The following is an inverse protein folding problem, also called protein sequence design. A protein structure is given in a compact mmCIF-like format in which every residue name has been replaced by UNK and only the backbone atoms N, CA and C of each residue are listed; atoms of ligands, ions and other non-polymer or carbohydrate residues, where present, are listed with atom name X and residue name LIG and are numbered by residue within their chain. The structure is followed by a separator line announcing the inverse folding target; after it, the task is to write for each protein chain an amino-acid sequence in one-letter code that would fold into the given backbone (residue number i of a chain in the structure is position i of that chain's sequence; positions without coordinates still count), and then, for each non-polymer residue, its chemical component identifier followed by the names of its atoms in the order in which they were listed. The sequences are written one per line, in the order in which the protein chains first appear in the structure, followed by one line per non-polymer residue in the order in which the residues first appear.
data_IF_304139829052
#
_entry.id   IF_304139829052
#
_cell.length_a   1.000
_cell.length_b   1.000
_cell.length_c   1.000
_cell.angle_alpha   90.00
_cell.angle_beta   90.00
_cell.angle_gamma   90.00
#
_symmetry.space_group_name_H-M   'P 1'
#
loop_
_entity.id
_entity.type
_entity.pdbx_description
1 polymer ?
#
# COMPACT_ATOMS: atom_id res chain seq x y z
N UNK A 1 5.54 -44.25 15.15
CA UNK A 1 5.90 -44.94 15.04
C UNK A 1 7.81 -44.59 15.48
N UNK A 2 8.55 -45.22 15.57
CA UNK A 2 9.94 -45.16 16.63
C UNK A 2 10.69 -45.21 14.91
N UNK A 3 11.39 -44.58 15.18
CA UNK A 3 13.05 -44.26 14.34
C UNK A 3 13.45 -45.76 13.70
N UNK A 4 13.11 -46.49 14.24
CA UNK A 4 13.70 -48.45 14.08
C UNK A 4 12.48 -48.64 12.91
N UNK A 5 11.46 -48.18 13.17
CA UNK A 5 10.29 -48.65 12.06
C UNK A 5 10.85 -48.19 10.75
N UNK A 6 11.15 -46.98 10.49
CA UNK A 6 11.28 -46.40 9.20
C UNK A 6 12.55 -47.40 8.69
N UNK A 7 13.59 -47.50 9.47
CA UNK A 7 14.95 -48.16 9.18
C UNK A 7 14.50 -49.67 8.14
N UNK A 8 13.40 -50.14 8.67
CA UNK A 8 12.47 -51.98 8.63
C UNK A 8 11.72 -51.37 7.39
N UNK A 9 11.21 -50.39 6.87
CA UNK A 9 10.50 -49.69 6.02
C UNK A 9 11.77 -49.35 4.62
N UNK A 10 12.31 -49.01 4.95
CA UNK A 10 13.66 -48.69 3.98
C UNK A 10 14.33 -49.83 3.79
N UNK A 11 14.53 -50.77 4.23
CA UNK A 11 15.14 -51.97 3.92
C UNK A 11 14.37 -52.63 2.88
N UNK A 12 12.33 -53.00 3.38
CA UNK A 12 12.01 -53.58 2.35
C UNK A 12 12.03 -52.82 1.06
N UNK A 13 11.63 -51.78 1.07
CA UNK A 13 11.93 -50.69 0.21
C UNK A 13 12.55 -50.88 -0.95
N UNK A 14 14.38 -51.11 -0.15
CA UNK A 14 15.24 -51.43 -1.45
C UNK A 14 15.51 -52.60 -2.06
N UNK A 15 14.73 -53.49 -0.78
CA UNK A 15 14.56 -54.77 -1.34
C UNK A 15 13.06 -55.52 -2.50
N UNK A 16 12.79 -54.42 -2.77
CA UNK A 16 11.51 -54.44 -3.16
C UNK A 16 10.24 -54.82 -3.00
N UNK A 17 10.27 -55.13 -1.47
CA UNK A 17 9.13 -56.31 -1.15
C UNK A 17 8.49 -55.62 -0.48
N UNK A 18 8.16 -53.95 0.09
CA UNK A 18 7.33 -53.38 0.34
C UNK A 18 6.09 -52.96 -0.27
N UNK A 19 5.00 -53.35 0.52
CA UNK A 19 3.79 -53.12 -0.31
C UNK A 19 3.20 -52.19 -0.50
N UNK A 20 2.16 -51.76 -1.00
CA UNK A 20 1.53 -50.34 -1.22
C UNK A 20 1.63 -49.36 -0.15
N UNK A 21 1.12 -49.53 0.48
CA UNK A 21 0.68 -49.34 1.91
C UNK A 21 2.11 -48.60 2.52
N UNK A 22 2.84 -49.94 3.07
CA UNK A 22 4.16 -49.53 3.72
C UNK A 22 5.10 -48.39 2.59
N UNK A 23 4.75 -48.04 1.38
CA UNK A 23 5.58 -47.24 0.45
C UNK A 23 4.79 -46.05 0.69
N UNK A 24 3.51 -45.95 0.92
CA UNK A 24 2.83 -44.73 1.24
C UNK A 24 3.25 -43.99 2.43
N UNK A 25 3.16 -44.76 3.72
CA UNK A 25 3.63 -44.39 4.39
C UNK A 25 5.53 -43.58 4.67
N UNK A 26 5.99 -44.10 3.86
CA UNK A 26 7.66 -43.95 3.48
C UNK A 26 7.91 -42.86 2.95
N UNK A 27 6.87 -42.72 2.05
CA UNK A 27 6.52 -41.16 0.78
C UNK A 27 6.16 -39.90 2.01
N UNK A 28 5.10 -40.64 2.72
CA UNK A 28 4.61 -39.59 3.73
C UNK A 28 5.94 -38.77 4.74
N UNK A 29 6.62 -39.79 4.95
CA UNK A 29 7.48 -39.32 6.17
C UNK A 29 8.85 -38.59 5.74
N UNK A 30 9.03 -38.76 4.12
CA UNK A 30 9.90 -38.13 3.69
C UNK A 30 9.57 -36.83 3.19
N UNK A 31 8.11 -36.53 2.92
CA UNK A 31 7.64 -35.31 2.72
C UNK A 31 7.53 -34.14 3.81
N UNK A 32 7.90 -34.93 5.04
CA UNK A 32 8.03 -33.91 6.35
C UNK A 32 9.69 -32.80 6.51
N UNK A 33 9.10 -31.52 6.47
CA UNK A 33 10.17 -30.96 6.43
C UNK A 33 11.50 -31.25 7.59
N UNK A 34 12.18 -30.86 7.30
CA UNK A 34 13.70 -31.03 8.00
C UNK A 34 13.92 -32.87 8.18
N UNK A 35 13.08 -33.51 7.49
CA UNK A 35 13.55 -35.12 7.70
C UNK A 35 14.74 -35.23 6.64
N UNK A 36 14.94 -34.73 5.66
CA UNK A 36 16.30 -35.00 4.84
C UNK A 36 17.51 -35.08 5.43
N UNK A 37 17.70 -34.48 6.65
CA UNK A 37 19.54 -34.56 7.36
C UNK A 37 19.05 -36.36 7.98
N UNK A 38 17.70 -36.51 8.64
CA UNK A 38 17.60 -37.67 9.39
C UNK A 38 17.80 -38.65 8.54
N UNK A 39 17.11 -38.67 7.28
CA UNK A 39 16.81 -39.40 6.06
C UNK A 39 17.85 -40.19 5.38
N UNK A 40 18.95 -39.34 5.22
CA UNK A 40 20.81 -39.50 4.69
C UNK A 40 21.54 -40.19 5.66
N UNK A 41 21.35 -39.61 6.94
CA UNK A 41 21.81 -40.71 8.30
C UNK A 41 21.63 -42.28 8.22
N UNK A 42 20.25 -42.42 8.23
CA UNK A 42 19.78 -43.84 8.13
C UNK A 42 20.32 -44.32 6.68
N UNK A 43 20.27 -43.51 5.77
CA UNK A 43 20.67 -44.50 4.45
C UNK A 43 22.35 -44.64 5.13
N UNK A 44 22.98 -44.13 5.67
CA UNK A 44 24.82 -43.89 5.68
C UNK A 44 24.85 -45.53 6.71
N UNK A 45 23.92 -45.47 7.72
CA UNK A 45 23.87 -46.30 8.49
C UNK A 45 23.53 -47.76 7.67
N UNK A 46 22.69 -47.72 6.70
CA UNK A 46 22.33 -49.01 6.64
C UNK A 46 23.01 -49.33 5.31
N UNK A 47 24.03 -48.38 4.53
CA UNK A 47 25.21 -48.69 3.59
C UNK A 47 26.48 -49.12 4.64
N UNK A 48 26.71 -48.55 5.83
CA UNK A 48 27.68 -49.10 6.38
C UNK A 48 27.03 -50.50 6.96
N UNK A 49 26.38 -51.20 7.45
CA UNK A 49 25.91 -52.21 7.59
C UNK A 49 25.59 -53.14 6.58
N UNK A 50 25.65 -52.91 5.43
CA UNK A 50 25.56 -53.76 4.43
C UNK A 50 27.17 -53.73 3.83
N UNK A 51 28.23 -53.41 3.88
CA UNK A 51 29.28 -53.07 3.54
C UNK A 51 30.23 -53.82 4.64
N UNK A 52 30.09 -54.42 5.48
CA UNK A 52 30.28 -55.27 6.99
C UNK A 52 29.82 -56.90 5.88
N UNK A 53 29.00 -56.94 5.60
CA UNK A 53 28.65 -58.36 5.53
C UNK A 53 29.15 -59.02 3.79
N UNK A 54 29.76 -57.95 3.08
CA UNK A 54 30.84 -58.57 1.63
C UNK A 54 31.76 -59.19 2.25
N UNK A 55 31.98 -60.22 2.14
CA UNK A 55 33.21 -61.22 2.48
C UNK A 55 34.02 -61.26 1.32
N UNK A 56 35.50 -61.10 1.54
CA UNK A 56 36.26 -61.14 0.31
C UNK A 56 35.92 -61.47 -0.97
N UNK A 57 35.93 -63.06 -0.75
CA UNK A 57 35.47 -63.70 -1.89
C UNK A 57 34.00 -63.18 -2.86
N UNK A 58 33.25 -62.89 -2.27
CA UNK A 58 32.30 -62.26 -3.06
C UNK A 58 32.81 -61.08 -4.03
N UNK A 59 33.31 -59.66 -3.59
CA UNK A 59 33.58 -58.93 -3.41
C UNK A 59 34.78 -59.31 -5.27
N UNK A 60 35.47 -60.50 -5.27
CA UNK A 60 36.34 -61.25 -6.34
C UNK A 60 35.30 -62.14 -7.42
N UNK A 61 34.52 -62.65 -6.62
CA UNK A 61 33.57 -63.16 -7.87
C UNK A 61 32.72 -61.79 -8.63
N UNK A 62 32.38 -60.78 -7.83
CA UNK A 62 31.68 -59.81 -8.53
C UNK A 62 32.30 -58.98 -9.46
N UNK A 63 33.78 -58.91 -9.26
CA UNK A 63 34.81 -57.78 -9.67
C UNK A 63 34.92 -59.13 -11.20
N UNK A 64 35.41 -60.07 -11.36
CA UNK A 64 35.19 -61.15 -11.97
C UNK A 64 34.32 -61.41 -13.17
N UNK A 65 33.09 -61.04 -12.48
CA UNK A 65 31.92 -61.12 -13.36
C UNK A 65 31.47 -59.57 -13.77
N UNK A 66 31.80 -58.28 -13.49
CA UNK A 66 32.06 -57.23 -13.97
C UNK A 66 32.85 -57.23 -14.90
N UNK A 67 33.97 -57.76 -14.86
CA UNK A 67 35.30 -57.83 -16.19
C UNK A 67 34.54 -58.72 -17.01
N UNK A 68 34.33 -59.74 -17.04
CA UNK A 68 33.53 -60.70 -18.06
C UNK A 68 32.68 -60.25 -18.65
N UNK A 69 31.75 -59.05 -18.05
CA UNK A 69 30.56 -58.46 -18.96
C UNK A 69 31.01 -57.30 -19.84
N UNK A 70 32.13 -57.01 -19.37
CA UNK A 70 33.02 -55.53 -19.91
C UNK A 70 33.20 -56.01 -21.15
N UNK A 71 33.70 -57.31 -21.16
CA UNK A 71 34.46 -57.65 -22.28
C UNK A 71 33.48 -58.11 -23.59
N UNK A 72 32.37 -59.08 -23.09
CA UNK A 72 31.65 -59.69 -23.88
C UNK A 72 30.51 -58.25 -24.46
N UNK A 73 31.03 -57.12 -23.92
CA UNK A 73 30.09 -55.82 -24.41
C UNK A 73 31.54 -55.24 -25.40
N UNK A 74 32.29 -55.68 -25.77
CA UNK A 74 33.30 -54.87 -26.98
C UNK A 74 32.60 -55.77 -28.39
N UNK A 75 31.52 -56.73 -28.42
CA UNK A 75 31.31 -57.58 -29.67
C UNK A 75 30.33 -56.66 -30.30
N UNK A 76 29.22 -55.80 -29.43
CA UNK A 76 28.48 -54.94 -29.95
C UNK A 76 28.44 -53.49 -30.05
N UNK A 77 29.20 -53.13 -30.98
CA UNK A 77 29.00 -51.67 -31.24
C UNK A 77 27.56 -51.35 -31.77
N UNK A 78 26.92 -50.39 -30.99
CA UNK A 78 25.82 -49.75 -31.71
C UNK A 78 25.67 -49.44 -32.95
N UNK A 79 25.30 -49.59 -34.57
CA UNK A 79 25.31 -48.82 -35.12
C UNK A 79 24.60 -47.41 -34.84
N UNK A 80 25.40 -46.33 -34.22
CA UNK A 80 24.78 -44.88 -33.95
C UNK A 80 24.11 -44.60 -35.36
N UNK A 81 22.31 -44.42 -34.90
CA UNK A 81 21.27 -44.24 -35.73
C UNK A 81 21.30 -42.93 -35.73
N UNK A 82 21.85 -42.64 -37.01
CA UNK A 82 22.64 -41.16 -37.36
C UNK A 82 21.31 -40.04 -37.40
N UNK A 83 19.83 -40.33 -36.58
CA UNK A 83 19.15 -39.58 -36.38
C UNK A 83 19.01 -38.60 -35.05
N UNK A 84 19.98 -38.92 -34.08
CA UNK A 84 20.16 -37.92 -32.83
C UNK A 84 20.34 -36.82 -33.19
N UNK A 85 21.41 -35.89 -34.18
CA UNK A 85 21.83 -34.66 -34.19
C UNK A 85 20.84 -34.08 -34.73
N UNK A 86 20.31 -34.87 -35.51
CA UNK A 86 18.54 -34.03 -36.40
C UNK A 86 17.44 -33.66 -35.16
N UNK A 87 17.28 -34.48 -34.41
CA UNK A 87 16.17 -34.54 -32.83
C UNK A 87 16.87 -32.66 -32.37
N UNK A 88 18.39 -33.15 -31.90
CA UNK A 88 18.59 -31.74 -31.12
C UNK A 88 18.30 -30.52 -32.11
N UNK A 89 18.75 -30.40 -33.75
CA UNK A 89 18.82 -29.11 -34.30
C UNK A 89 17.51 -28.73 -34.48
N UNK A 90 16.22 -30.01 -34.42
CA UNK A 90 14.78 -29.59 -34.56
C UNK A 90 14.25 -29.01 -33.04
N UNK A 91 14.45 -29.45 -31.99
CA UNK A 91 14.80 -29.15 -30.52
C UNK A 91 14.89 -28.00 -30.08
N UNK A 92 16.25 -27.82 -31.20
CA UNK A 92 16.67 -26.17 -30.51
C UNK A 92 16.47 -25.35 -31.16
N UNK A 93 15.73 -25.42 -32.61
CA UNK A 93 15.43 -24.64 -33.06
C UNK A 93 13.70 -24.08 -32.87
N UNK A 94 12.99 -24.69 -32.31
CA UNK A 94 11.45 -24.70 -31.60
C UNK A 94 11.84 -23.92 -30.20
N UNK A 95 12.97 -24.62 -29.26
CA UNK A 95 12.83 -24.25 -28.18
C UNK A 95 13.42 -23.24 -27.60
N UNK A 96 14.70 -22.29 -29.00
CA UNK A 96 15.33 -21.14 -28.54
C UNK A 96 13.97 -19.92 -28.79
N UNK A 97 13.20 -19.77 -30.13
CA UNK A 97 12.24 -18.74 -30.18
C UNK A 97 11.31 -18.91 -28.59
N UNK A 98 10.82 -20.18 -28.48
CA UNK A 98 9.95 -20.21 -27.58
C UNK A 98 10.54 -19.40 -26.15
N UNK A 99 11.58 -20.36 -25.76
CA UNK A 99 12.27 -19.76 -24.87
C UNK A 99 12.23 -18.00 -24.59
N UNK A 100 13.19 -17.32 -26.15
CA UNK A 100 12.97 -15.76 -26.07
C UNK A 100 11.68 -15.60 -26.30
N UNK A 101 10.60 -15.53 -26.58
CA UNK A 101 9.43 -15.39 -26.55
C UNK A 101 8.96 -15.51 -24.86
N UNK A 102 8.94 -16.27 -24.14
CA UNK A 102 9.12 -16.28 -22.59
C UNK A 102 9.34 -15.32 -22.45
N UNK A 103 11.03 -15.03 -22.66
CA UNK A 103 11.75 -14.43 -22.03
C UNK A 103 11.68 -13.10 -21.82
N UNK A 104 11.12 -12.57 -23.63
CA UNK A 104 10.53 -11.16 -23.99
C UNK A 104 9.50 -11.04 -23.28
N UNK A 105 8.51 -11.50 -23.24
CA UNK A 105 7.22 -11.47 -22.82
C UNK A 105 7.17 -11.28 -20.86
N UNK A 106 7.82 -12.01 -20.50
CA UNK A 106 8.10 -11.91 -18.93
C UNK A 106 8.91 -10.77 -18.45
N UNK A 107 10.17 -10.11 -19.99
CA UNK A 107 11.02 -9.42 -19.63
C UNK A 107 10.36 -8.16 -19.81
N UNK A 108 8.90 -7.83 -20.98
CA UNK A 108 8.13 -7.18 -21.11
C UNK A 108 7.58 -7.40 -20.38
N UNK A 109 6.59 -7.58 -19.42
CA UNK A 109 5.77 -7.75 -18.09
C UNK A 109 6.45 -7.19 -16.74
N UNK A 110 7.88 -7.50 -16.77
CA UNK A 110 8.43 -7.00 -15.41
C UNK A 110 9.23 -5.78 -15.45
N UNK A 111 9.43 -5.14 -16.85
CA UNK A 111 9.61 -4.21 -17.11
C UNK A 111 8.21 -2.92 -16.74
N UNK A 112 7.28 -3.38 -17.16
CA UNK A 112 6.23 -2.55 -16.74
C UNK A 112 5.72 -2.59 -15.48
N UNK A 113 6.08 -3.63 -15.05
CA UNK A 113 6.11 -3.63 -13.28
C UNK A 113 7.63 -2.75 -12.59
N UNK A 114 7.83 -2.05 -13.45
CA UNK A 114 8.94 -0.98 -12.85
C UNK A 114 8.06 0.09 -12.21
N UNK A 115 8.30 0.10 -10.59
CA UNK A 115 7.69 0.77 -9.99
C UNK A 115 7.54 2.13 -10.67
N UNK A 116 6.54 2.77 -11.06
CA UNK A 116 5.94 4.00 -11.22
C UNK A 116 6.07 4.82 -9.87
N UNK A 117 7.46 5.20 -9.85
CA UNK A 117 6.86 6.09 -8.34
C UNK A 117 5.69 7.00 -8.26
N UNK A 118 4.84 6.54 -7.20
CA UNK A 118 3.79 7.47 -7.03
C UNK A 118 3.50 9.19 -7.86
N UNK A 119 2.98 9.80 -7.87
CA UNK A 119 3.20 10.74 -8.71
C UNK A 119 2.45 11.89 -7.44
N UNK A 120 3.30 12.74 -6.74
CA UNK A 120 3.08 13.32 -5.54
C UNK A 120 3.38 15.14 -5.59
N UNK A 121 2.33 15.47 -4.96
CA UNK A 121 2.41 17.11 -5.07
C UNK A 121 2.40 17.65 -3.82
N UNK A 122 3.50 18.36 -2.99
CA UNK A 122 3.42 19.00 -2.06
C UNK A 122 3.31 19.96 -2.11
N UNK A 123 2.08 20.63 -0.98
CA UNK A 123 2.10 22.43 -0.81
C UNK A 123 2.79 22.63 0.60
N UNK A 124 3.59 23.88 0.62
CA UNK A 124 4.20 23.89 1.90
C UNK A 124 3.14 24.95 2.52
N UNK A 125 3.64 25.09 3.75
CA UNK A 125 2.95 26.08 4.36
C UNK A 125 2.93 27.42 3.86
N UNK A 126 1.85 28.21 3.94
CA UNK A 126 1.93 29.63 3.38
C UNK A 126 1.51 29.58 1.80
N UNK A 127 1.57 28.64 1.47
CA UNK A 127 1.30 28.23 -0.09
C UNK A 127 -0.36 27.86 -0.66
N UNK A 128 -0.12 27.82 -1.60
CA UNK A 128 -1.50 27.05 -2.57
C UNK A 128 -1.45 27.22 -4.03
N UNK A 129 -1.89 25.44 -3.99
CA UNK A 129 -1.48 25.28 -5.72
C UNK A 129 -2.36 24.73 -6.52
N UNK A 130 -3.01 24.87 -7.76
CA UNK A 130 -3.78 23.86 -8.57
C UNK A 130 -2.93 23.14 -9.47
N UNK A 131 -3.86 22.01 -9.80
CA UNK A 131 -3.32 21.13 -10.92
C UNK A 131 -4.50 20.82 -11.81
N UNK A 132 -4.11 20.03 -12.74
CA UNK A 132 -5.17 18.80 -13.91
C UNK A 132 -4.44 17.95 -13.42
N UNK A 133 -5.63 17.08 -12.92
CA UNK A 133 -5.43 15.10 -13.04
C UNK A 133 -5.46 14.88 -14.62
N UNK A 134 -4.82 13.43 -14.71
CA UNK A 134 -4.69 13.01 -16.36
C UNK A 134 -6.38 12.93 -16.60
N UNK A 135 -6.85 12.53 -16.02
CA UNK A 135 -8.44 12.82 -16.70
C UNK A 135 -9.21 14.06 -16.75
N UNK A 136 -8.94 15.40 -16.21
CA UNK A 136 -9.27 16.23 -16.48
C UNK A 136 -9.66 16.93 -15.51
N UNK A 137 -9.86 16.29 -14.29
CA UNK A 137 -10.22 17.18 -12.78
C UNK A 137 -9.33 17.85 -12.39
N UNK A 138 -9.84 19.08 -11.80
CA UNK A 138 -9.30 20.37 -11.67
C UNK A 138 -9.32 20.06 -10.10
N UNK A 139 -7.87 20.21 -9.46
CA UNK A 139 -7.80 20.37 -8.11
C UNK A 139 -6.84 21.36 -7.81
N UNK A 140 -7.63 21.98 -6.40
CA UNK A 140 -6.96 23.70 -5.49
C UNK A 140 -6.31 22.78 -4.25
N UNK A 141 -5.19 22.98 -3.93
CA UNK A 141 -4.47 22.06 -2.94
C UNK A 141 -4.62 23.52 -1.57
N UNK A 142 -4.88 23.39 -0.98
CA UNK A 142 -4.43 24.31 0.43
C UNK A 142 -2.83 24.29 1.08
N UNK A 143 -2.92 24.90 2.08
CA UNK A 143 -1.43 25.26 2.50
C UNK A 143 -1.09 23.75 3.21
N UNK A 144 0.28 23.39 3.09
CA UNK A 144 0.57 22.35 4.20
C UNK A 144 -0.44 20.81 3.55
N UNK A 145 -0.55 20.89 2.30
CA UNK A 145 -1.12 19.73 2.02
C UNK A 145 -0.40 18.88 1.06
N UNK A 146 -0.64 17.35 0.99
CA UNK A 146 -0.02 16.40 0.04
C UNK A 146 -1.19 15.91 -0.82
N UNK A 147 -0.61 15.70 -2.28
CA UNK A 147 -1.84 14.80 -2.96
C UNK A 147 -1.11 13.71 -3.43
N UNK A 148 -1.37 12.66 -3.78
CA UNK A 148 -0.73 11.48 -4.04
C UNK A 148 -1.49 10.76 -5.32
N UNK A 149 -0.63 10.09 -6.54
CA UNK A 149 -1.78 9.05 -7.20
C UNK A 149 -0.71 8.41 -7.53
N UNK A 150 -0.93 7.05 -7.84
CA UNK A 150 0.02 5.78 -8.51
C UNK A 150 -0.21 5.54 -10.02
N UNK A 151 0.49 5.40 -10.86
CA UNK A 151 0.51 4.75 -12.45
C UNK A 151 -1.16 3.94 -12.91
N UNK A 152 -1.65 3.30 -11.60
CA UNK A 152 -3.01 2.69 -11.46
C UNK A 152 -3.79 4.09 -12.16
N UNK A 153 -3.92 5.15 -11.79
CA UNK A 153 -4.79 6.08 -11.43
C UNK A 153 -5.37 5.92 -12.94
N UNK A 154 -6.53 6.41 -12.65
CA UNK A 154 -7.47 6.14 -13.88
C UNK A 154 -7.60 4.97 -15.35
N UNK A 155 -7.19 3.88 -14.49
CA UNK A 155 -7.11 2.41 -15.48
C UNK A 155 -8.31 2.08 -15.02
N UNK A 156 -8.83 1.73 -13.95
CA UNK A 156 -9.98 1.26 -13.08
C UNK A 156 -10.60 2.11 -12.86
N UNK A 157 -9.99 2.80 -11.31
CA UNK A 157 -10.83 3.35 -10.78
C UNK A 157 -10.15 4.87 -10.81
N UNK A 158 -10.03 6.04 -10.44
CA UNK A 158 -9.37 7.22 -10.44
C UNK A 158 -9.16 7.19 -8.84
N UNK A 159 -8.35 6.67 -8.10
CA UNK A 159 -8.41 6.94 -6.92
C UNK A 159 -6.84 7.70 -6.64
N UNK A 160 -7.10 8.65 -5.45
CA UNK A 160 -6.43 9.81 -4.77
C UNK A 160 -5.89 9.62 -3.50
N UNK A 161 -4.69 10.00 -2.87
CA UNK A 161 -4.62 10.31 -1.45
C UNK A 161 -4.40 11.44 -0.84
N UNK A 162 -5.13 11.93 0.20
CA UNK A 162 -4.99 13.12 0.58
C UNK A 162 -4.38 13.22 2.04
N UNK A 163 -3.28 14.47 2.27
CA UNK A 163 -3.47 14.96 3.38
C UNK A 163 -3.08 16.22 3.56
N UNK A 164 -4.49 16.49 3.82
CA UNK A 164 -4.84 18.16 3.89
C UNK A 164 -5.47 18.80 3.63
N UNK A 165 -6.37 19.43 2.75
CA UNK A 165 -7.30 20.06 2.16
C UNK A 165 -7.47 20.65 1.08
N UNK A 166 -8.71 20.15 0.25
CA UNK A 166 -8.87 20.21 -1.05
C UNK A 166 -9.95 20.40 -1.96
N UNK A 167 -10.15 20.89 -2.68
CA UNK A 167 -11.37 21.36 -3.34
C UNK A 167 -10.77 20.62 -5.06
N UNK A 168 -12.45 19.93 -5.31
CA UNK A 168 -12.31 19.26 -6.70
C UNK A 168 -13.61 19.69 -7.27
N UNK A 169 -12.81 20.01 -9.02
CA UNK A 169 -13.84 19.78 -9.86
C UNK A 169 -13.82 18.60 -10.77
N UNK A 170 -14.65 17.53 -10.30
CA UNK A 170 -14.36 16.14 -10.69
C UNK A 170 -14.72 15.96 -12.01
N UNK A 171 -14.35 15.81 -13.29
CA UNK A 171 -14.29 15.51 -14.65
C UNK A 171 -15.83 14.16 -14.66
N UNK A 172 -16.78 14.68 -14.83
CA UNK A 172 -18.02 13.68 -15.19
C UNK A 172 -17.53 12.41 -16.04
N UNK A 173 -17.28 11.01 -15.30
CA UNK A 173 -17.08 9.92 -16.08
C UNK A 173 -18.04 8.93 -15.00
N UNK A 174 -19.08 8.19 -15.65
CA UNK A 174 -19.54 7.41 -15.04
C UNK A 174 -19.15 5.85 -15.02
N UNK A 175 -18.04 5.59 -15.55
CA UNK A 175 -17.66 4.11 -15.51
C UNK A 175 -16.79 4.06 -14.78
N UNK A 176 -15.76 5.19 -14.62
CA UNK A 176 -14.80 4.98 -13.56
C UNK A 176 -15.20 5.77 -12.06
N UNK A 177 -15.14 5.72 -10.89
CA UNK A 177 -15.17 6.40 -9.60
C UNK A 177 -14.17 7.05 -9.33
N UNK A 178 -14.46 8.39 -9.27
CA UNK A 178 -13.78 9.11 -8.69
C UNK A 178 -13.10 8.79 -7.39
N UNK A 179 -12.26 8.48 -6.13
CA UNK A 179 -11.86 7.89 -4.89
C UNK A 179 -11.30 8.92 -4.37
N UNK A 180 -11.31 9.42 -3.23
CA UNK A 180 -10.15 10.60 -2.53
C UNK A 180 -10.30 9.72 -1.19
N UNK A 181 -8.89 9.07 -1.04
CA UNK A 181 -8.51 8.68 0.02
C UNK A 181 -7.94 9.88 1.45
N UNK A 182 -8.72 10.25 2.46
CA UNK A 182 -8.09 10.51 3.07
C UNK A 182 -8.11 9.89 4.86
N UNK A 183 -7.56 10.15 5.25
CA UNK A 183 -7.28 8.99 6.33
C UNK A 183 -7.74 7.76 6.26
N UNK A 184 -8.66 7.15 7.25
CA UNK A 184 -9.36 6.04 7.14
C UNK A 184 -10.82 6.42 6.20
N UNK A 185 -10.87 6.87 5.26
CA UNK A 185 -12.27 7.53 4.73
C UNK A 185 -11.85 7.08 3.37
N UNK A 186 -12.66 6.82 2.52
CA UNK A 186 -12.87 7.08 0.82
C UNK A 186 -14.09 7.90 0.85
N UNK A 187 -13.71 8.80 -0.29
CA UNK A 187 -13.90 9.57 -0.20
C UNK A 187 -14.93 9.35 -2.02
N UNK A 188 -16.49 9.16 -2.26
CA UNK A 188 -16.44 9.02 -3.73
C UNK A 188 -17.07 9.63 -4.14
N UNK A 189 -17.03 9.85 -6.18
CA UNK A 189 -17.28 11.00 -6.69
C UNK A 189 -17.56 10.53 -7.91
N UNK A 190 -18.73 10.75 -8.86
CA UNK A 190 -18.77 10.46 -10.46
C UNK A 190 -19.06 11.68 -11.27
N UNK A 191 -18.48 12.97 -10.77
CA UNK A 191 -18.66 14.07 -11.44
C UNK A 191 -19.34 15.24 -10.58
N UNK A 192 -18.50 15.73 -9.81
CA UNK A 192 -18.99 16.47 -8.32
C UNK A 192 -17.77 17.60 -8.50
N UNK A 193 -18.89 18.62 -7.29
CA UNK A 193 -17.62 19.67 -6.90
C UNK A 193 -17.86 19.49 -5.54
N UNK A 194 -16.54 19.57 -4.94
CA UNK A 194 -16.86 19.36 -3.35
C UNK A 194 -15.63 19.87 -3.03
N UNK A 195 -15.22 19.92 -1.81
CA UNK A 195 -13.86 20.43 -1.43
C UNK A 195 -13.85 18.93 -0.17
N UNK A 196 -12.37 18.71 0.39
CA UNK A 196 -12.53 17.62 1.73
C UNK A 196 -11.25 18.60 2.16
N UNK A 197 -11.51 19.04 4.04
CA UNK A 197 -10.22 18.99 4.66
C UNK A 197 -10.03 17.83 5.77
N UNK A 198 -8.90 17.34 5.59
CA UNK A 198 -8.56 15.81 6.57
C UNK A 198 -7.17 16.06 6.79
N UNK A 199 -6.51 17.14 7.05
CA UNK A 199 -5.03 17.27 7.84
C UNK A 199 -5.10 15.46 8.84
N UNK A 200 -4.01 15.52 8.60
CA UNK A 200 -3.70 14.22 9.52
C UNK A 200 -3.77 14.74 11.00
N UNK A 201 -3.62 15.58 11.45
CA UNK A 201 -3.43 16.21 12.58
C UNK A 201 -4.50 16.74 13.49
N UNK A 202 -5.63 16.98 12.83
CA UNK A 202 -6.65 17.40 12.74
C UNK A 202 -7.84 16.22 13.34
N UNK A 203 -8.14 16.65 14.48
CA UNK A 203 -9.68 15.62 15.10
C UNK A 203 -10.54 15.33 14.20
N UNK A 204 -11.11 15.67 13.48
CA UNK A 204 -11.82 15.09 12.25
C UNK A 204 -11.96 15.79 10.67
N UNK A 205 -12.50 14.78 9.95
CA UNK A 205 -12.32 15.16 8.29
C UNK A 205 -13.50 15.70 8.07
N UNK A 206 -13.72 16.50 7.34
CA UNK A 206 -14.52 17.40 6.69
C UNK A 206 -15.02 17.17 5.28
N UNK A 207 -15.81 17.11 4.64
CA UNK A 207 -16.66 16.91 3.33
C UNK A 207 -17.31 17.87 3.16
N UNK A 208 -17.47 18.66 1.95
CA UNK A 208 -18.50 19.60 1.80
C UNK A 208 -18.57 19.33 -0.07
N UNK A 209 -20.19 19.70 0.06
CA UNK A 209 -20.46 19.16 -1.09
C UNK A 209 -21.48 20.46 -1.92
N UNK A 210 -21.03 20.83 -3.19
CA UNK A 210 -20.99 21.85 -3.53
C UNK A 210 -22.47 21.02 -5.34
N UNK A 211 -22.21 20.51 -5.90
CA UNK A 211 -22.68 20.10 -6.61
C UNK A 211 -22.26 18.36 -7.20
N UNK A 212 -23.52 17.84 -7.55
CA UNK A 212 -23.69 16.20 -7.99
C UNK A 212 -24.01 15.66 -6.59
N UNK A 213 -23.58 13.96 -6.67
CA UNK A 213 -23.35 13.29 -5.26
C UNK A 213 -21.97 12.96 -4.66
N UNK A 214 -22.06 12.66 -3.40
CA UNK A 214 -20.60 12.38 -2.99
C UNK A 214 -20.57 11.33 -1.91
N UNK A 215 -20.52 9.64 -2.08
CA UNK A 215 -20.46 9.40 -1.05
C UNK A 215 -19.19 9.29 0.18
N UNK A 216 -19.34 9.62 1.34
CA UNK A 216 -17.86 9.35 2.79
C UNK A 216 -18.43 8.14 3.29
N UNK A 217 -17.15 7.04 3.42
CA UNK A 217 -17.60 6.03 4.07
C UNK A 217 -16.06 5.83 4.55
N UNK A 218 -16.73 4.94 5.79
CA UNK A 218 -14.98 4.03 6.49
C UNK A 218 -15.47 2.51 6.18
N UNK A 219 -14.88 1.79 7.09
CA UNK A 219 -14.91 0.61 7.01
C UNK A 219 -16.32 -0.27 7.40
N UNK A 220 -17.08 0.36 8.41
CA UNK A 220 -17.83 0.50 8.96
C UNK A 220 -19.50 1.06 8.51
N UNK A 221 -19.42 2.57 8.40
CA UNK A 221 -20.08 3.13 8.18
C UNK A 221 -20.43 4.10 6.97
N UNK A 222 -21.02 4.86 6.20
CA UNK A 222 -21.36 5.55 5.56
C UNK A 222 -22.36 6.83 5.31
N UNK A 223 -22.01 7.99 4.58
CA UNK A 223 -23.09 9.32 4.38
C UNK A 223 -22.83 9.34 2.86
N UNK A 224 -24.34 9.82 2.66
CA UNK A 224 -24.36 10.04 1.13
C UNK A 224 -24.94 11.49 1.40
N UNK A 225 -24.16 12.28 0.86
CA UNK A 225 -24.26 13.91 0.73
C UNK A 225 -25.04 14.35 -0.65
N UNK A 226 -25.76 15.37 -0.78
CA UNK A 226 -26.47 16.18 -1.55
C UNK A 226 -26.11 17.59 -1.21
N UNK A 227 -26.40 18.47 -2.87
CA UNK A 227 -25.61 19.28 -2.62
C UNK A 227 -26.21 20.41 -1.48
N UNK A 228 -25.26 21.23 -1.40
CA UNK A 228 -25.72 21.82 0.20
C UNK A 228 -25.47 21.04 1.70
N UNK A 229 -24.91 20.12 1.73
CA UNK A 229 -24.76 19.41 2.82
C UNK A 229 -23.49 18.88 3.07
N UNK A 230 -22.77 18.98 4.15
CA UNK A 230 -21.83 18.93 4.78
C UNK A 230 -21.76 17.54 5.82
N UNK A 231 -20.40 16.57 5.64
CA UNK A 231 -20.52 15.46 6.75
C UNK A 231 -19.09 15.66 7.40
N UNK A 232 -19.03 15.82 9.22
CA UNK A 232 -17.74 15.62 9.79
C UNK A 232 -17.57 14.61 10.48
N UNK A 233 -16.52 13.67 9.92
CA UNK A 233 -16.59 12.44 10.85
C UNK A 233 -15.14 12.91 11.82
N UNK A 234 -15.81 12.53 12.52
CA UNK A 234 -15.22 12.43 13.91
C UNK A 234 -14.13 11.27 14.37
N UNK A 235 -12.70 11.40 14.10
CA UNK A 235 -11.70 10.50 13.99
C UNK A 235 -12.06 9.48 15.30
N UNK A 236 -11.96 10.26 16.40
CA UNK A 236 -11.90 9.77 17.91
C UNK A 236 -13.00 8.91 18.27
N UNK A 237 -13.74 8.93 17.75
CA UNK A 237 -15.42 8.71 18.18
C UNK A 237 -15.74 7.77 16.81
N UNK A 238 -15.11 7.66 15.76
CA UNK A 238 -15.55 6.96 14.55
C UNK A 238 -17.00 7.22 14.27
N UNK A 239 -17.01 8.31 14.33
CA UNK A 239 -19.02 9.10 14.08
C UNK A 239 -18.86 9.65 12.66
N UNK A 240 -19.77 9.64 12.31
CA UNK A 240 -20.51 10.82 10.87
C UNK A 240 -21.44 11.59 11.48
N UNK A 241 -21.30 13.37 11.59
CA UNK A 241 -22.07 14.17 11.85
C UNK A 241 -22.80 14.62 10.32
N UNK A 242 -23.72 14.73 9.86
CA UNK A 242 -24.26 15.15 8.91
C UNK A 242 -25.23 16.41 8.94
N UNK A 243 -24.85 17.31 8.20
CA UNK A 243 -25.66 18.87 8.56
C UNK A 243 -26.07 19.67 6.84
N UNK A 244 -26.72 20.39 7.08
CA UNK A 244 -26.46 21.75 6.03
C UNK A 244 -25.28 22.49 6.35
N UNK A 245 -24.96 22.83 4.82
CA UNK A 245 -23.94 23.64 4.89
C UNK A 245 -24.78 25.62 5.31
N UNK A 246 -24.09 26.43 6.59
CA UNK A 246 -24.98 27.18 6.26
C UNK A 246 -24.70 28.63 5.50
N UNK A 247 -23.32 28.45 4.57
CA UNK A 247 -23.18 29.72 3.64
C UNK A 247 -22.81 28.64 2.35
N UNK A 248 -23.20 28.71 1.46
CA UNK A 248 -22.47 28.24 0.05
C UNK A 248 -21.33 28.38 0.02
N UNK A 249 -21.03 29.23 0.31
CA UNK A 249 -19.29 30.11 0.40
C UNK A 249 -18.72 29.07 1.24
N UNK A 250 -18.82 28.73 2.16
CA UNK A 250 -17.78 27.60 2.76
C UNK A 250 -16.90 26.53 2.09
N UNK A 251 -17.65 26.14 1.00
CA UNK A 251 -17.12 25.18 -0.10
C UNK A 251 -15.79 25.91 -0.72
N UNK A 252 -15.84 26.77 -0.94
CA UNK A 252 -14.31 27.95 -1.78
C UNK A 252 -13.75 28.89 -1.07
N UNK A 253 -14.03 29.17 0.35
CA UNK A 253 -13.43 29.96 1.07
C UNK A 253 -12.22 30.37 1.10
N UNK A 254 -11.56 29.51 1.60
CA UNK A 254 -9.82 29.31 1.79
C UNK A 254 -9.20 29.71 0.18
N UNK A 255 -10.33 29.57 -1.20
CA UNK A 255 -9.44 29.52 -2.25
C UNK A 255 -9.45 31.53 -2.21
N UNK A 256 -10.72 31.76 -1.95
CA UNK A 256 -11.07 33.50 -2.37
C UNK A 256 -10.39 33.88 -1.15
N UNK A 257 -9.59 33.83 0.03
CA UNK A 257 -8.49 34.28 0.76
C UNK A 257 -9.91 34.90 2.00
N UNK A 258 -10.73 34.14 1.93
CA UNK A 258 -11.72 34.06 3.47
C UNK A 258 -11.40 32.94 4.45
N UNK A 259 -11.58 33.62 5.88
CA UNK A 259 -11.46 32.58 7.03
C UNK A 259 -13.29 32.60 7.31
N UNK A 260 -13.57 31.42 7.87
CA UNK A 260 -14.63 31.03 8.53
C UNK A 260 -14.02 30.27 9.58
N UNK A 261 -15.19 30.85 10.90
CA UNK A 261 -14.75 30.46 12.40
C UNK A 261 -16.46 30.77 12.98
N UNK A 262 -16.75 29.19 13.17
CA UNK A 262 -18.13 28.79 14.02
C UNK A 262 -17.99 28.45 14.97
N UNK A 263 -17.77 28.78 16.13
CA UNK A 263 -17.51 28.64 17.16
C UNK A 263 -16.20 27.57 18.01
N UNK A 264 -15.28 28.78 17.01
CA UNK A 264 -13.81 27.51 16.49
C UNK A 264 -13.14 28.60 18.00
N UNK A 265 -12.40 27.50 18.54
CA UNK A 265 -11.40 27.03 19.64
C UNK A 265 -10.46 27.79 18.83
N UNK A 266 -9.45 28.88 19.72
CA UNK A 266 -8.33 30.04 19.29
C UNK A 266 -7.27 28.55 19.21
N UNK A 267 -7.37 27.42 19.49
CA UNK A 267 -6.02 26.42 19.24
C UNK A 267 -6.62 25.72 17.60
N UNK A 268 -7.56 25.48 17.41
CA UNK A 268 -8.30 25.46 16.12
C UNK A 268 -7.65 26.42 14.73
N UNK A 269 -8.05 27.95 15.27
CA UNK A 269 -7.34 28.95 15.03
C UNK A 269 -6.31 29.20 14.53
N UNK A 270 -5.73 29.13 16.07
CA UNK A 270 -4.39 29.15 15.69
C UNK A 270 -3.30 28.14 14.50
N UNK A 271 -4.13 26.93 14.55
CA UNK A 271 -3.42 25.41 13.64
C UNK A 271 -3.70 25.80 12.04
N UNK A 272 -5.21 26.87 12.10
CA UNK A 272 -5.40 27.18 10.70
C UNK A 272 -4.22 28.31 9.99
N UNK A 273 -4.20 29.15 10.99
CA UNK A 273 -3.34 30.25 10.68
C UNK A 273 -1.55 29.66 10.16
N UNK A 274 -1.29 28.94 11.59
CA UNK A 274 -0.10 28.68 11.28
C UNK A 274 0.24 27.57 10.06
N UNK A 275 -0.83 26.92 9.55
CA UNK A 275 -0.76 26.46 8.13
C UNK A 275 -0.97 27.73 6.68
N UNK A 276 -1.79 28.71 6.94
CA UNK A 276 -1.78 29.41 6.19
C UNK A 276 -0.82 30.93 6.17
N UNK A 277 0.14 30.90 6.54
CA UNK A 277 1.09 31.71 6.92
C UNK A 277 2.74 31.05 7.31
N UNK A 278 2.70 30.40 7.42
CA UNK A 278 3.64 29.68 8.13
C UNK A 278 4.50 29.99 9.08
N UNK A 279 3.88 30.39 9.97
CA UNK A 279 3.99 30.83 11.38
C UNK A 279 3.74 29.85 12.59
N UNK A 280 4.00 29.68 13.75
CA UNK A 280 4.21 29.12 15.23
C UNK A 280 3.24 30.38 16.07
N UNK A 281 2.00 29.46 16.66
CA UNK A 281 0.91 30.18 17.52
C UNK A 281 1.36 29.56 19.08
N UNK A 282 1.60 30.39 19.54
CA UNK A 282 2.49 30.14 21.18
C UNK A 282 1.50 30.76 22.25
N UNK A 283 0.77 30.20 22.91
CA UNK A 283 -0.21 30.48 24.02
C UNK A 283 0.41 31.09 25.43
N UNK A 284 0.08 32.18 26.10
CA UNK A 284 0.64 32.38 27.53
C UNK A 284 -0.18 31.64 28.36
N UNK A 285 -1.26 31.14 28.34
CA UNK A 285 -2.43 30.72 28.75
C UNK A 285 -3.28 29.49 28.52
N UNK A 286 -3.18 28.04 28.97
CA UNK A 286 -4.33 27.00 28.26
C UNK A 286 -5.03 27.28 28.35
N UNK A 287 -5.91 28.24 29.18
CA UNK A 287 -7.23 28.96 28.92
C UNK A 287 -7.42 29.54 27.74
N UNK A 288 -6.71 30.35 27.19
CA UNK A 288 -7.08 31.24 25.57
C UNK A 288 -7.14 29.90 25.12
N UNK A 289 -6.32 28.91 24.92
CA UNK A 289 -6.63 27.90 23.40
C UNK A 289 -8.29 27.27 23.47
N UNK A 290 -8.46 27.54 24.26
CA UNK A 290 -10.42 26.88 24.96
C UNK A 290 -11.70 27.95 24.51
N UNK A 291 -10.79 29.13 24.14
CA UNK A 291 -11.89 30.43 23.89
C UNK A 291 -12.20 29.99 22.68
N UNK A 292 -13.41 30.57 22.47
CA UNK A 292 -14.27 30.50 21.14
C UNK A 292 -14.21 31.55 20.44
N UNK A 293 -14.64 31.80 19.40
CA UNK A 293 -14.90 32.55 18.10
C UNK A 293 -15.72 32.24 16.97
N UNK A 294 -16.70 33.28 16.80
CA UNK A 294 -17.23 33.09 15.47
C UNK A 294 -16.73 34.28 14.86
N UNK A 295 -17.18 34.20 13.29
CA UNK A 295 -16.68 35.33 12.68
C UNK A 295 -16.05 35.29 11.26
N UNK A 296 -16.21 35.57 9.91
CA UNK A 296 -15.44 35.88 8.71
C UNK A 296 -14.71 36.66 8.90
N UNK A 297 -13.56 36.64 8.31
CA UNK A 297 -12.94 37.63 8.13
C UNK A 297 -12.00 37.04 6.44
N UNK A 298 -11.73 38.05 6.05
CA UNK A 298 -11.31 38.88 4.79
C UNK A 298 -9.90 38.27 5.33
N UNK A 299 -9.36 37.45 4.50
CA UNK A 299 -7.49 37.45 5.06
C UNK A 299 -6.60 37.98 4.10
N UNK A 300 -6.71 39.23 4.62
CA UNK A 300 -5.62 40.21 3.95
C UNK A 300 -4.14 40.19 4.57
N UNK A 301 -3.87 39.45 5.90
CA UNK A 301 -2.89 39.80 6.50
C UNK A 301 -2.92 39.13 8.21
N UNK A 302 -2.03 38.54 8.58
CA UNK A 302 -1.91 37.88 9.90
C UNK A 302 -2.24 38.34 10.88
N UNK A 303 -1.87 40.14 10.55
CA UNK A 303 -1.99 41.15 11.71
C UNK A 303 -3.54 41.82 11.63
N UNK A 304 -4.05 41.56 10.93
CA UNK A 304 -5.63 41.75 10.48
C UNK A 304 -6.46 40.94 11.28
N UNK A 305 -5.79 39.40 11.16
CA UNK A 305 -6.64 38.14 11.66
C UNK A 305 -6.63 38.60 12.97
N UNK A 306 -5.50 38.82 13.67
CA UNK A 306 -5.55 38.91 14.95
C UNK A 306 -6.16 40.23 15.61
N UNK A 307 -6.12 41.75 14.84
CA UNK A 307 -6.73 42.31 15.28
C UNK A 307 -8.20 42.39 15.11
N UNK A 308 -9.00 41.43 14.35
CA UNK A 308 -10.33 41.49 14.55
C UNK A 308 -10.81 40.22 15.79
N UNK A 309 -9.98 39.80 16.02
CA UNK A 309 -9.87 38.51 16.89
C UNK A 309 -9.87 39.24 18.15
N UNK A 310 -9.18 39.77 18.85
CA UNK A 310 -8.95 40.99 19.64
C UNK A 310 -10.08 41.96 19.93
N UNK A 311 -10.65 42.76 19.17
CA UNK A 311 -11.83 43.25 19.08
C UNK A 311 -12.92 42.39 19.95
N UNK A 312 -13.59 41.31 19.82
CA UNK A 312 -14.38 40.65 20.13
C UNK A 312 -13.85 39.82 21.59
N UNK A 313 -12.32 39.51 22.07
CA UNK A 313 -11.87 39.06 22.80
C UNK A 313 -10.69 39.71 23.64
N UNK A 314 -10.53 40.21 24.74
CA UNK A 314 -9.39 40.67 25.57
C UNK A 314 -8.41 39.99 25.42
N UNK A 315 -7.96 39.79 24.11
CA UNK A 315 -6.33 39.35 23.89
C UNK A 315 -5.43 40.25 23.28
N UNK A 316 -4.03 40.10 23.97
CA UNK A 316 -3.05 40.59 22.80
C UNK A 316 -2.47 39.60 22.18
N UNK A 317 -1.55 40.17 21.20
CA UNK A 317 -0.64 39.12 20.74
C UNK A 317 0.69 39.91 19.94
N UNK A 318 1.85 39.20 19.51
CA UNK A 318 3.42 40.24 19.47
C UNK A 318 3.64 38.97 18.66
N UNK A 319 3.96 39.70 17.38
CA UNK A 319 4.66 38.94 16.36
C UNK A 319 6.10 39.34 16.72
N UNK A 320 6.92 37.81 16.86
CA UNK A 320 8.35 37.65 16.75
C UNK A 320 8.86 37.06 15.82
N UNK A 321 9.45 37.19 14.65
CA UNK A 321 10.08 36.71 13.35
C UNK A 321 8.78 35.78 12.99
N UNK A 322 8.58 34.34 12.61
CA UNK A 322 7.73 33.23 12.48
C UNK A 322 7.07 33.04 13.92
N UNK A 323 6.74 33.57 14.82
CA UNK A 323 6.36 33.07 15.91
C UNK A 323 5.15 34.61 16.31
N UNK A 324 4.57 33.80 16.50
CA UNK A 324 3.10 34.59 17.08
C UNK A 324 2.88 34.20 18.50
N UNK A 325 3.07 35.09 19.41
CA UNK A 325 2.25 35.12 21.05
C UNK A 325 1.41 35.56 21.23
N UNK A 326 0.20 34.81 21.75
CA UNK A 326 -0.78 35.34 22.07
C UNK A 326 -1.21 35.11 23.90
N UNK A 327 -1.25 36.82 24.24
CA UNK A 327 -1.58 36.72 25.66
C UNK A 327 -3.13 37.44 26.13
N UNK A 328 -2.98 37.74 27.72
CA UNK A 328 -4.48 37.72 27.82
C UNK A 328 -4.27 39.46 28.36
N UNK A 329 -4.97 40.29 28.06
CA UNK A 329 -4.96 41.68 28.39
C UNK A 329 -5.72 42.28 29.69
N UNK A 330 -6.34 41.03 30.19
CA UNK A 330 -6.40 40.72 31.43
C UNK A 330 -5.60 40.31 32.64
N UNK A 331 -5.50 40.91 33.19
CA UNK A 331 -4.59 40.51 34.52
C UNK A 331 -5.51 39.64 35.45
#
# INVERSE_FOLDING_TARGET
MEQHDYIVLLEKFFKKEASSEERRILIEWIRKPGIRDEFNLLCEQMWKEAAVEIDKTMEEEMWNHLQRNLDESKILSPKKRRWQPIIYKVAATILLPVCLGLATYFGVEHMNKVSQDPFMVAVDYGQKANLTLPDGTKVWLNSATHLSYDAEYNKSDRKIYLDGEAYFEVAKNKEKRFIVCCNDLEIEALGTTFDVKGYRDDHSVTTLLAEGSVRVSNKTDAALLKPGEKVEYHKNKQTFTKSAISDMREIDFWRNNMLIFNSSSLAEIATTLERMYGVKVVFDSEKLKNVPFSGTIRNSSLHNVFYIISLTYPLTYELEGDTVRIGSSIN
#
